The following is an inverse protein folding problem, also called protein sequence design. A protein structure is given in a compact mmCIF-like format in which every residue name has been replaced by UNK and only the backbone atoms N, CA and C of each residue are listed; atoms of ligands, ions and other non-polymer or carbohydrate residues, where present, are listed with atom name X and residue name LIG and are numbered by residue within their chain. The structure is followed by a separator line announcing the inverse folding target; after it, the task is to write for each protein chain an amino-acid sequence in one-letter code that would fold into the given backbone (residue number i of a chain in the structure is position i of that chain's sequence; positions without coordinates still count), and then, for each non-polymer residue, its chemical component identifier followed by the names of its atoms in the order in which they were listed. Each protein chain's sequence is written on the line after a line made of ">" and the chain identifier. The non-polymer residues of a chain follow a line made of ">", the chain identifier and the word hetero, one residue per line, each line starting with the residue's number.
data_IF_225513753018
#
_entry.id   IF_225513753018
#
_cell.length_a   1.000
_cell.length_b   1.000
_cell.length_c   1.000
_cell.angle_alpha   90.00
_cell.angle_beta   90.00
_cell.angle_gamma   90.00
#
_symmetry.space_group_name_H-M   'P 1'
#
loop_
_entity.id
_entity.type
_entity.pdbx_description
1 polymer ?
#
# COMPACT_ATOMS: atom_id res chain seq x y z
N UNK A 1 -23.13 -33.70 23.86
CA UNK A 1 -22.97 -33.24 22.64
C UNK A 1 -23.53 -32.92 21.64
N UNK A 2 -25.16 -32.19 21.62
CA UNK A 2 -26.21 -31.71 20.60
C UNK A 2 -25.67 -29.60 20.75
N UNK A 3 -24.84 -29.73 21.67
CA UNK A 3 -24.89 -27.94 21.75
C UNK A 3 -23.12 -28.02 21.36
N UNK A 4 -22.09 -28.96 21.23
CA UNK A 4 -20.93 -28.64 20.65
C UNK A 4 -20.78 -28.62 19.11
N UNK A 5 -22.10 -29.47 18.49
CA UNK A 5 -21.86 -29.63 17.27
C UNK A 5 -22.25 -28.00 16.77
N UNK A 6 -22.79 -27.51 17.53
CA UNK A 6 -24.47 -26.09 17.11
C UNK A 6 -22.78 -25.00 16.85
N UNK A 7 -22.12 -24.99 17.94
CA UNK A 7 -20.92 -24.24 18.14
C UNK A 7 -19.90 -24.41 16.70
N UNK A 8 -19.48 -25.66 16.48
CA UNK A 8 -18.20 -26.30 15.36
C UNK A 8 -18.81 -25.64 14.13
N UNK A 9 -20.86 -25.59 13.84
CA UNK A 9 -20.98 -25.10 12.59
C UNK A 9 -21.47 -23.81 12.32
N UNK A 10 -21.03 -23.06 13.44
CA UNK A 10 -21.64 -21.80 13.36
C UNK A 10 -20.16 -20.66 13.36
N UNK A 11 -19.50 -21.29 13.64
CA UNK A 11 -17.25 -20.88 13.09
C UNK A 11 -16.92 -21.80 12.21
N UNK A 12 -17.66 -22.60 11.38
CA UNK A 12 -17.60 -23.06 10.16
C UNK A 12 -18.39 -22.41 8.96
N UNK A 13 -19.44 -21.45 9.08
CA UNK A 13 -19.91 -20.68 8.02
C UNK A 13 -19.78 -19.28 7.95
N UNK A 14 -18.80 -19.02 9.30
CA UNK A 14 -18.34 -17.73 9.18
C UNK A 14 -17.16 -17.52 8.39
N UNK A 15 -16.49 -18.74 8.20
CA UNK A 15 -14.75 -18.51 7.57
C UNK A 15 -14.97 -18.31 6.50
N UNK A 16 -16.54 -19.54 5.53
CA UNK A 16 -16.50 -18.87 3.85
C UNK A 16 -16.75 -17.84 3.77
N UNK A 17 -17.53 -17.00 4.27
CA UNK A 17 -17.69 -15.75 4.09
C UNK A 17 -16.22 -14.95 3.83
N UNK A 18 -15.33 -14.81 4.46
CA UNK A 18 -13.97 -14.28 4.71
C UNK A 18 -13.28 -14.63 3.11
N UNK A 19 -13.53 -15.72 2.28
CA UNK A 19 -12.41 -15.71 1.29
C UNK A 19 -12.89 -15.11 0.30
N UNK A 20 -14.17 -14.62 -0.24
CA UNK A 20 -14.66 -14.34 -1.20
C UNK A 20 -14.03 -13.17 -1.45
N UNK A 21 -13.26 -12.01 -0.79
CA UNK A 21 -12.59 -10.77 -0.76
C UNK A 21 -11.43 -11.12 -1.42
N UNK A 22 -10.56 -12.68 -1.26
CA UNK A 22 -9.32 -12.73 -1.35
C UNK A 22 -9.21 -13.05 -3.30
N UNK A 23 -10.77 -13.32 -3.74
CA UNK A 23 -10.80 -13.42 -5.26
C UNK A 23 -10.86 -12.12 -5.87
N UNK A 24 -11.67 -11.05 -5.48
CA UNK A 24 -12.21 -9.77 -5.65
C UNK A 24 -10.21 -9.17 -5.86
N UNK A 25 -9.67 -9.52 -5.05
CA UNK A 25 -7.90 -8.25 -4.90
C UNK A 25 -7.22 -9.35 -5.65
N UNK A 26 -7.24 -10.24 -6.63
CA UNK A 26 -6.71 -11.12 -7.65
C UNK A 26 -6.59 -10.44 -9.00
N UNK A 27 -7.76 -10.11 -9.36
CA UNK A 27 -7.82 -9.55 -10.92
C UNK A 27 -7.78 -7.67 -10.75
N UNK A 28 -6.61 -7.24 -11.63
CA UNK A 28 -7.07 -5.97 -11.81
C UNK A 28 -6.99 -5.89 -13.52
N UNK A 29 -8.43 -5.66 -13.54
CA UNK A 29 -9.45 -5.76 -14.95
C UNK A 29 -8.46 -4.65 -16.35
N UNK A 30 -7.76 -3.87 -15.70
CA UNK A 30 -6.63 -2.62 -16.46
C UNK A 30 -4.99 -3.49 -16.41
N UNK A 31 -4.66 -4.46 -15.84
CA UNK A 31 -3.65 -5.12 -16.24
C UNK A 31 -2.73 -5.46 -17.73
N UNK A 32 -3.66 -5.57 -18.30
CA UNK A 32 -3.28 -5.69 -19.50
C UNK A 32 -3.27 -4.50 -20.60
N UNK A 33 -3.67 -3.90 -20.06
CA UNK A 33 -4.26 -2.20 -20.96
C UNK A 33 -2.63 -1.49 -20.83
N UNK A 34 -2.06 -1.21 -22.21
CA UNK A 34 -0.72 -0.51 -22.08
C UNK A 34 -0.77 0.68 -21.29
N UNK A 35 -1.71 1.49 -21.53
CA UNK A 35 -2.36 2.88 -20.38
C UNK A 35 -1.72 2.88 -19.06
N UNK A 36 -2.42 1.49 -18.65
CA UNK A 36 -2.37 1.00 -16.95
C UNK A 36 -0.71 0.68 -17.03
N UNK A 37 -0.22 -0.28 -18.11
CA UNK A 37 1.24 -0.42 -17.74
C UNK A 37 2.22 0.57 -17.54
N UNK A 38 1.97 1.51 -18.35
CA UNK A 38 2.79 2.79 -18.62
C UNK A 38 2.82 3.50 -17.33
N UNK A 39 1.37 3.57 -17.08
CA UNK A 39 0.67 4.45 -15.74
C UNK A 39 1.60 4.25 -14.54
N UNK A 40 1.89 2.42 -14.33
CA UNK A 40 1.95 1.88 -13.23
C UNK A 40 3.70 2.10 -13.56
N UNK A 41 4.38 1.82 -14.43
CA UNK A 41 5.49 2.29 -14.48
C UNK A 41 5.98 3.73 -13.94
N UNK A 42 5.69 4.73 -14.68
CA UNK A 42 4.84 6.15 -14.02
C UNK A 42 5.12 6.21 -12.48
N UNK A 43 4.15 5.86 -11.89
CA UNK A 43 3.93 5.85 -10.45
C UNK A 43 4.99 4.67 -9.65
N UNK A 44 5.56 3.74 -9.80
CA UNK A 44 6.46 2.99 -9.43
C UNK A 44 7.76 4.28 -8.95
N UNK A 45 8.11 4.51 -10.63
CA UNK A 45 9.11 5.42 -10.42
C UNK A 45 9.19 6.61 -9.86
N UNK A 46 8.08 7.33 -9.31
CA UNK A 46 7.83 8.18 -8.57
C UNK A 46 7.58 8.00 -7.21
N UNK A 47 6.96 6.82 -6.99
CA UNK A 47 6.95 6.51 -5.45
C UNK A 47 8.65 6.29 -5.00
N UNK A 48 9.29 5.45 -6.11
CA UNK A 48 10.77 5.08 -5.65
C UNK A 48 11.62 6.66 -5.75
N UNK A 49 11.51 7.78 -6.15
CA UNK A 49 12.01 8.96 -6.16
C UNK A 49 11.83 9.73 -5.07
N UNK A 50 10.01 9.45 -4.77
CA UNK A 50 9.73 10.11 -3.27
C UNK A 50 10.55 9.23 -2.20
N UNK A 51 11.06 7.99 -1.99
CA UNK A 51 11.86 7.29 -1.10
C UNK A 51 13.41 7.98 -1.07
N UNK A 52 13.52 8.05 -2.35
CA UNK A 52 15.03 8.82 -2.17
C UNK A 52 14.89 10.07 -1.59
N UNK A 53 14.10 11.08 -1.55
CA UNK A 53 13.63 12.15 -1.39
C UNK A 53 13.80 11.94 0.38
N UNK A 54 13.32 11.57 0.61
CA UNK A 54 12.81 11.62 1.93
C UNK A 54 14.03 10.93 2.81
N UNK A 55 14.69 10.04 2.47
CA UNK A 55 16.01 9.47 2.46
C UNK A 55 17.23 10.30 2.84
N UNK A 56 17.60 10.90 2.22
CA UNK A 56 17.93 11.75 1.51
C UNK A 56 18.03 13.19 2.91
N UNK A 57 16.78 13.41 3.06
CA UNK A 57 16.67 14.52 4.08
C UNK A 57 16.97 14.07 5.73
N UNK A 58 16.48 12.86 5.63
CA UNK A 58 16.88 11.71 7.23
C UNK A 58 18.16 11.98 7.32
N UNK A 59 18.80 11.47 6.67
CA UNK A 59 20.14 11.41 6.57
C UNK A 59 21.00 12.66 7.15
N UNK A 60 20.56 13.78 6.51
CA UNK A 60 21.31 15.11 6.57
C UNK A 60 20.17 15.53 8.01
N UNK A 61 19.28 15.12 8.43
CA UNK A 61 18.69 16.07 9.66
C UNK A 61 19.52 15.49 11.17
N UNK A 62 19.51 16.62 12.29
CA UNK A 62 20.50 16.68 12.94
C UNK A 62 19.67 16.58 14.67
N UNK A 63 18.15 16.57 14.19
CA UNK A 63 17.45 15.99 15.33
C UNK A 63 15.94 15.03 14.77
N UNK A 64 15.35 14.96 15.83
CA UNK A 64 14.03 14.51 15.57
C UNK A 64 13.27 15.28 14.88
N UNK A 65 13.05 16.43 15.01
CA UNK A 65 11.45 17.16 15.03
C UNK A 65 12.56 17.53 13.49
N UNK A 66 13.63 17.89 12.86
CA UNK A 66 14.07 18.07 12.03
C UNK A 66 13.69 16.40 10.68
N UNK A 67 13.86 15.17 11.32
CA UNK A 67 13.37 14.10 10.85
C UNK A 67 12.35 14.10 10.54
N UNK A 68 11.29 14.68 11.73
CA UNK A 68 9.51 14.61 11.40
C UNK A 68 9.16 15.83 10.01
N UNK A 69 9.75 16.71 10.23
CA UNK A 69 9.66 17.92 8.82
C UNK A 69 9.67 16.90 7.78
N UNK A 70 11.17 16.18 7.54
CA UNK A 70 11.35 15.44 6.19
C UNK A 70 10.59 14.79 5.66
N UNK A 71 10.03 14.02 6.64
CA UNK A 71 8.73 13.17 6.37
C UNK A 71 7.50 13.47 6.43
N UNK A 72 6.61 14.63 6.61
CA UNK A 72 5.63 15.53 6.07
C UNK A 72 5.84 16.06 5.25
N UNK A 73 6.84 16.53 4.62
CA UNK A 73 6.83 17.40 3.60
C UNK A 73 6.61 17.07 2.30
N UNK A 74 5.74 17.63 1.61
CA UNK A 74 4.54 17.48 0.47
C UNK A 74 5.97 16.67 -0.35
N UNK A 75 6.12 15.52 -1.15
CA UNK A 75 6.63 15.17 -1.89
C UNK A 75 6.55 15.71 -3.41
N UNK A 76 5.24 16.18 -3.90
CA UNK A 76 5.30 17.08 -4.87
C UNK A 76 5.97 18.82 -5.05
N UNK A 77 6.62 19.15 -3.60
CA UNK A 77 7.10 20.05 -3.68
C UNK A 77 8.57 19.63 -4.25
N UNK A 78 9.07 18.69 -3.85
CA UNK A 78 10.57 17.43 -4.58
C UNK A 78 10.39 17.13 -5.97
N UNK A 79 9.50 17.20 -6.09
CA UNK A 79 9.62 16.25 -7.70
C UNK A 79 9.86 17.24 -8.88
N UNK A 80 9.36 18.48 -8.46
CA UNK A 80 9.42 19.17 -9.56
C UNK A 80 10.73 20.35 -9.20
N UNK A 81 11.52 20.21 -8.24
CA UNK A 81 12.93 21.20 -8.20
C UNK A 81 13.64 20.10 -9.27
N UNK A 82 14.50 21.41 -9.74
CA UNK A 82 15.65 20.68 -10.46
C UNK A 82 16.85 21.06 -10.02
#
# INVERSE_FOLDING_TARGET
>A
MKLLFIFFSLTFGALVWAQDDSQRCQTNPLRDKEYCRYFWSVCKNLGVRRLDGIKSCLEKSQSYEEGVKCFERSWLEDLFKK
#
